data_IF_953578848963
#
_entry.id   IF_953578848963
#
_cell.length_a   1.000
_cell.length_b   1.000
_cell.length_c   1.000
_cell.angle_alpha   90.00
_cell.angle_beta   90.00
_cell.angle_gamma   90.00
#
_symmetry.space_group_name_H-M   'P 1'
#
loop_
_entity.id
_entity.type
_entity.pdbx_description
1 polymer ?
#
# COMPACT_ATOMS: atom_id res chain seq x y z
N UNK A 1 -9.44 57.59 -7.14
CA UNK A 1 -10.26 56.66 -7.52
C UNK A 1 -11.07 55.91 -7.41
N UNK A 2 -12.24 55.43 -8.65
CA UNK A 2 -13.59 54.96 -8.37
C UNK A 2 -13.43 53.42 -7.56
N UNK A 3 -14.63 53.37 -7.06
CA UNK A 3 -14.73 52.51 -6.27
C UNK A 3 -14.69 50.83 -7.13
N UNK A 4 -15.06 51.01 -8.06
CA UNK A 4 -15.04 50.24 -9.41
C UNK A 4 -13.30 49.60 -9.58
N UNK A 5 -12.57 50.84 -9.67
CA UNK A 5 -10.88 50.43 -9.68
C UNK A 5 -10.76 49.71 -8.42
N UNK A 6 -10.78 49.86 -7.24
CA UNK A 6 -10.30 49.47 -6.06
C UNK A 6 -10.68 48.17 -5.81
N UNK A 7 -11.96 48.04 -6.50
CA UNK A 7 -12.45 46.21 -6.47
C UNK A 7 -12.14 45.25 -7.28
N UNK A 8 -11.60 46.10 -8.58
CA UNK A 8 -10.80 45.10 -9.48
C UNK A 8 -9.72 45.13 -9.40
N UNK A 9 -8.67 45.83 -8.65
CA UNK A 9 -7.43 45.71 -7.98
C UNK A 9 -7.47 44.85 -6.66
N UNK A 10 -8.62 44.52 -6.50
CA UNK A 10 -8.36 43.58 -4.52
C UNK A 10 -9.40 42.40 -5.41
N UNK A 11 -9.65 41.73 -6.98
CA UNK A 11 -10.14 41.05 -7.56
C UNK A 11 -8.83 40.35 -7.51
N UNK A 12 -8.48 40.92 -8.82
CA UNK A 12 -6.57 40.75 -9.24
C UNK A 12 -5.71 39.95 -7.79
N UNK A 13 -5.63 40.60 -7.22
CA UNK A 13 -5.03 40.16 -5.96
C UNK A 13 -5.29 39.15 -4.81
N UNK A 14 -6.51 38.86 -5.20
CA UNK A 14 -7.06 37.67 -4.54
C UNK A 14 -6.65 36.10 -5.59
N UNK A 15 -6.92 36.77 -7.10
CA UNK A 15 -7.04 35.83 -8.02
C UNK A 15 -5.19 35.46 -8.00
N UNK A 16 -4.48 35.99 -8.02
CA UNK A 16 -2.85 35.51 -7.99
C UNK A 16 -2.52 34.92 -6.71
N UNK A 17 -3.41 35.11 -5.34
CA UNK A 17 -2.84 34.41 -4.24
C UNK A 17 -3.18 33.07 -4.30
N UNK A 18 -4.51 32.70 -4.81
CA UNK A 18 -5.57 31.54 -5.18
C UNK A 18 -4.45 30.55 -6.18
N UNK A 19 -3.80 31.45 -7.03
CA UNK A 19 -2.86 30.61 -8.10
C UNK A 19 -1.66 30.31 -7.45
N UNK A 20 -1.08 31.35 -6.64
CA UNK A 20 0.14 31.41 -6.12
C UNK A 20 0.05 29.60 -4.87
N UNK A 21 -1.13 29.68 -4.14
CA UNK A 21 -1.39 28.65 -3.32
C UNK A 21 -1.24 27.46 -4.00
N UNK A 22 -2.31 26.91 -4.77
CA UNK A 22 -2.28 26.07 -6.10
C UNK A 22 -1.26 25.25 -7.06
N UNK A 23 -0.02 26.62 -7.09
CA UNK A 23 1.29 26.14 -7.52
C UNK A 23 2.05 25.56 -6.28
N UNK A 24 1.78 25.99 -4.85
CA UNK A 24 2.79 25.21 -3.92
C UNK A 24 1.89 23.93 -3.86
N UNK A 25 0.68 23.90 -3.36
CA UNK A 25 0.02 22.32 -3.07
C UNK A 25 0.86 21.65 -4.48
N UNK A 26 0.34 21.76 -5.67
CA UNK A 26 1.16 20.93 -6.53
C UNK A 26 2.67 20.50 -7.03
N UNK A 27 3.32 21.18 -6.07
CA UNK A 27 5.09 21.17 -6.15
C UNK A 27 4.66 20.48 -4.63
N UNK A 28 4.20 19.97 -3.79
CA UNK A 28 4.08 19.47 -2.29
C UNK A 28 3.68 17.89 -2.97
N UNK A 29 2.36 17.96 -3.81
CA UNK A 29 2.21 16.62 -4.03
C UNK A 29 3.47 16.36 -5.16
N UNK A 30 4.49 16.65 -6.12
CA UNK A 30 5.11 15.98 -6.81
C UNK A 30 6.25 15.74 -6.09
N UNK A 31 7.00 16.26 -4.96
CA UNK A 31 7.73 15.94 -3.83
C UNK A 31 7.33 14.74 -3.57
N UNK A 32 5.87 14.28 -2.92
CA UNK A 32 5.79 12.97 -2.59
C UNK A 32 5.49 12.04 -3.69
N UNK A 33 5.31 12.11 -4.51
CA UNK A 33 4.94 11.12 -5.50
C UNK A 33 6.61 10.76 -5.85
N UNK A 34 7.57 11.74 -5.62
CA UNK A 34 9.14 11.26 -5.85
C UNK A 34 9.34 10.47 -4.96
N UNK A 35 9.74 10.95 -3.80
CA UNK A 35 9.54 10.02 -3.02
C UNK A 35 9.05 8.84 -2.75
N UNK A 36 8.08 8.52 -2.67
CA UNK A 36 6.82 7.31 -2.80
C UNK A 36 7.84 6.38 -4.09
N UNK A 37 8.66 6.97 -5.26
CA UNK A 37 8.89 6.07 -6.08
C UNK A 37 10.11 6.01 -5.87
N UNK A 38 11.28 6.75 -5.18
CA UNK A 38 12.17 6.35 -4.54
C UNK A 38 12.29 4.85 -3.36
N UNK A 39 11.25 5.31 -2.59
CA UNK A 39 11.30 4.10 -1.41
C UNK A 39 10.65 2.71 -2.08
N UNK A 40 9.80 2.60 -3.43
CA UNK A 40 9.57 1.95 -4.16
C UNK A 40 10.30 0.95 -4.76
N UNK A 41 11.47 2.12 -5.63
CA UNK A 41 12.41 1.47 -6.03
C UNK A 41 13.29 0.79 -4.95
N UNK A 42 13.56 1.19 -4.05
CA UNK A 42 14.41 0.67 -2.96
C UNK A 42 14.07 -0.55 -2.40
N UNK A 43 12.65 -0.84 -2.47
CA UNK A 43 11.73 -2.37 -2.54
C UNK A 43 11.87 -2.84 -3.26
N UNK A 44 12.18 -2.64 -4.46
CA UNK A 44 12.37 -4.19 -5.39
C UNK A 44 13.70 -3.81 -5.84
N UNK A 45 14.59 -3.15 -5.25
CA UNK A 45 16.12 -3.39 -5.23
C UNK A 45 16.47 -4.44 -3.98
N UNK A 46 15.77 -5.04 -3.13
CA UNK A 46 15.79 -5.28 -1.78
C UNK A 46 16.11 -6.43 -1.93
N UNK A 47 16.76 -7.31 -1.33
CA UNK A 47 17.11 -8.51 -1.77
C UNK A 47 15.72 -9.74 -1.23
N UNK A 48 15.00 -9.49 -0.11
CA UNK A 48 13.59 -9.59 0.57
C UNK A 48 12.23 -9.86 -0.67
N UNK A 49 12.33 -8.86 -1.45
CA UNK A 49 11.86 -8.63 -2.28
C UNK A 49 12.03 -9.73 -3.76
N UNK A 50 13.33 -9.51 -4.03
CA UNK A 50 14.13 -10.16 -5.02
C UNK A 50 13.75 -12.21 -4.41
N UNK A 51 13.86 -11.78 -3.56
CA UNK A 51 13.46 -13.53 -2.97
C UNK A 51 12.35 -14.37 -3.39
N UNK A 52 11.34 -13.50 -2.83
CA UNK A 52 9.36 -13.33 -2.83
C UNK A 52 9.44 -13.66 -4.21
N UNK A 53 10.25 -12.81 -5.23
CA UNK A 53 9.64 -13.13 -6.65
C UNK A 53 10.77 -14.01 -7.03
N UNK A 54 11.14 -14.49 -6.70
CA UNK A 54 12.08 -16.11 -7.31
C UNK A 54 10.95 -17.36 -6.81
N UNK A 55 10.49 -17.38 -5.77
CA UNK A 55 9.88 -18.00 -5.48
C UNK A 55 8.46 -18.39 -6.10
N UNK A 56 8.15 -17.24 -7.63
CA UNK A 56 6.75 -17.78 -8.41
C UNK A 56 7.71 -18.90 -9.54
N UNK A 57 9.34 -18.93 -9.79
CA UNK A 57 9.68 -20.12 -10.41
C UNK A 57 10.30 -20.93 -9.52
N UNK A 58 10.40 -20.74 -8.13
CA UNK A 58 11.05 -22.00 -7.43
C UNK A 58 10.03 -22.32 -6.70
N UNK A 59 9.46 -23.19 -6.38
CA UNK A 59 9.05 -24.20 -5.55
C UNK A 59 9.21 -24.51 -4.25
N UNK A 60 10.40 -24.75 -4.45
CA UNK A 60 10.88 -24.96 -3.13
C UNK A 60 11.35 -23.18 -2.16
N UNK A 61 11.59 -23.12 -2.32
CA UNK A 61 11.63 -21.43 -1.35
C UNK A 61 10.48 -20.98 -0.49
N UNK A 62 10.54 -20.92 0.70
CA UNK A 62 10.01 -21.16 1.82
C UNK A 62 10.29 -19.52 2.55
N UNK A 63 10.09 -19.08 3.59
CA UNK A 63 11.03 -17.86 3.90
C UNK A 63 10.55 -18.20 5.66
N UNK A 64 11.76 -17.76 6.62
CA UNK A 64 12.20 -17.98 7.53
C UNK A 64 11.56 -16.81 8.48
N UNK A 65 11.48 -17.08 9.96
CA UNK A 65 10.76 -15.93 10.18
C UNK A 65 11.82 -14.69 10.33
N UNK A 66 12.97 -14.90 9.76
CA UNK A 66 13.83 -13.06 9.79
C UNK A 66 13.38 -12.77 9.23
N UNK A 67 13.44 -13.89 7.67
CA UNK A 67 13.25 -13.05 6.11
C UNK A 67 11.10 -12.48 6.00
N UNK A 68 10.66 -12.76 6.93
CA UNK A 68 9.25 -12.29 7.26
C UNK A 68 9.24 -11.17 8.00
N UNK A 69 10.37 -10.98 8.67
CA UNK A 69 10.69 -9.99 9.42
C UNK A 69 11.32 -8.55 8.60
N UNK A 70 12.20 -9.00 7.73
CA UNK A 70 12.76 -8.31 6.97
C UNK A 70 11.76 -7.93 5.54
N UNK A 71 10.51 -8.72 5.25
CA UNK A 71 9.79 -8.45 4.01
C UNK A 71 8.56 -7.20 4.73
N UNK A 72 8.36 -7.52 5.89
CA UNK A 72 7.66 -6.75 7.04
C UNK A 72 8.06 -5.19 7.29
N UNK A 73 9.17 -5.36 7.39
CA UNK A 73 10.14 -3.96 7.93
C UNK A 73 10.25 -2.82 6.68
N UNK A 74 10.80 -3.54 5.37
CA UNK A 74 10.85 -3.00 4.08
C UNK A 74 9.43 -2.33 3.51
N UNK A 75 8.38 -3.27 3.75
CA UNK A 75 6.86 -2.71 3.25
C UNK A 75 7.09 -1.46 4.04
N UNK A 76 6.45 -1.61 5.63
CA UNK A 76 6.25 -0.42 6.38
C UNK A 76 7.25 0.81 5.96
N UNK A 77 8.39 0.94 5.94
CA UNK A 77 9.20 1.70 5.90
C UNK A 77 8.94 1.94 4.34
N UNK A 78 8.18 1.19 3.45
CA UNK A 78 7.50 2.00 1.55
C UNK A 78 6.22 2.50 1.85
N UNK A 79 5.50 1.85 2.46
CA UNK A 79 4.14 2.14 2.75
C UNK A 79 3.78 2.54 3.53
N UNK A 80 4.21 3.34 4.85
CA UNK A 80 3.93 4.12 6.07
C UNK A 80 3.07 3.32 6.89
N UNK A 81 3.98 2.86 7.18
CA UNK A 81 3.23 1.47 8.50
C UNK A 81 2.46 0.99 7.82
N UNK A 82 2.21 -0.03 7.12
CA UNK A 82 1.31 -0.26 6.48
C UNK A 82 0.70 -1.70 7.61
N UNK A 83 1.94 -2.34 7.77
CA UNK A 83 0.92 -3.44 9.35
C UNK A 83 0.38 -2.68 10.56
N UNK A 84 0.91 -1.95 10.55
CA UNK A 84 0.56 -0.69 12.41
C UNK A 84 -1.18 -0.16 11.45
N UNK A 85 -1.24 0.12 9.87
CA UNK A 85 -2.54 0.55 9.64
C UNK A 85 -3.49 -0.34 9.59
N UNK A 86 -3.13 -1.54 9.20
CA UNK A 86 -3.90 -2.80 9.17
C UNK A 86 -4.34 -3.49 10.73
N UNK A 87 -3.88 -2.94 11.65
CA UNK A 87 -3.61 -3.72 12.68
C UNK A 87 -4.72 -2.55 13.39
N UNK A 88 -4.89 -1.00 13.01
CA UNK A 88 -5.96 -0.18 13.90
C UNK A 88 -7.32 -0.58 13.14
N UNK A 89 -7.23 -1.08 11.86
CA UNK A 89 -8.36 -1.44 11.03
C UNK A 89 -9.00 -2.62 11.39
N UNK A 90 -8.38 -3.56 11.67
CA UNK A 90 -8.65 -4.91 11.98
C UNK A 90 -7.58 -5.15 13.08
N UNK A 91 -8.26 -5.00 14.41
CA UNK A 91 -6.68 -5.03 15.52
C UNK A 91 -6.60 -7.32 16.02
N UNK A 92 -7.52 -7.95 15.42
CA UNK A 92 -7.70 -9.05 15.77
C UNK A 92 -7.03 -9.90 14.53
N UNK A 93 -6.14 -8.91 13.43
CA UNK A 93 -5.72 -9.42 12.47
C UNK A 93 -4.88 -11.14 12.74
N UNK A 94 -4.58 -11.76 12.00
CA UNK A 94 -4.12 -13.46 12.51
C UNK A 94 -2.59 -13.11 12.17
N UNK A 95 -1.45 -13.37 12.31
CA UNK A 95 0.05 -13.79 12.13
C UNK A 95 -0.25 -14.22 10.15
N UNK A 96 -1.46 -14.97 9.97
CA UNK A 96 -1.43 -15.86 8.76
C UNK A 96 -2.08 -14.70 7.70
N UNK A 97 -2.58 -14.10 7.73
CA UNK A 97 -3.76 -13.08 7.32
C UNK A 97 -2.92 -11.66 7.17
N UNK A 98 -1.99 -11.14 8.11
CA UNK A 98 -0.81 -10.30 8.15
C UNK A 98 -0.18 -11.43 6.76
N UNK A 99 0.63 -12.07 6.79
CA UNK A 99 1.69 -12.64 5.90
C UNK A 99 1.15 -12.36 4.27
N UNK A 100 -0.50 -12.38 4.40
CA UNK A 100 -0.88 -12.84 3.15
C UNK A 100 -1.29 -11.61 2.92
N UNK A 101 -1.63 -10.49 3.19
CA UNK A 101 -1.05 -8.66 2.68
C UNK A 101 -0.34 -8.40 2.70
N UNK A 102 0.83 -8.58 3.74
CA UNK A 102 2.61 -8.67 2.88
C UNK A 102 2.61 -8.59 1.65
N UNK A 103 2.35 -10.17 1.29
CA UNK A 103 2.51 -10.49 -0.26
C UNK A 103 1.54 -9.63 -0.76
N UNK A 104 0.33 -9.60 -1.33
CA UNK A 104 -0.85 -9.28 -1.52
C UNK A 104 -0.10 -7.93 -1.98
N UNK A 105 0.38 -6.81 -0.97
CA UNK A 105 1.15 -5.70 -1.21
C UNK A 105 2.21 -5.59 -1.96
N UNK A 106 2.90 -6.29 -2.32
CA UNK A 106 3.63 -6.88 -3.44
C UNK A 106 3.37 -7.47 -4.52
N UNK A 107 2.49 -7.34 -4.68
CA UNK A 107 1.57 -8.25 -5.74
C UNK A 107 2.07 -9.81 -6.24
N UNK A 108 2.71 -10.26 -5.59
CA UNK A 108 2.50 -12.01 -5.22
C UNK A 108 1.68 -12.79 -5.91
N UNK A 109 1.52 -13.52 -6.68
CA UNK A 109 0.61 -14.32 -7.15
C UNK A 109 -0.10 -15.43 -6.21
N UNK A 110 -1.56 -15.60 -6.36
CA UNK A 110 -1.76 -16.08 -5.31
C UNK A 110 -1.49 -17.55 -4.94
N UNK A 111 -1.09 -18.21 -5.96
CA UNK A 111 -0.49 -19.75 -5.98
C UNK A 111 1.00 -19.49 -5.43
N UNK A 112 2.11 -18.18 -5.13
CA UNK A 112 2.92 -18.06 -4.76
C UNK A 112 3.02 -17.61 -3.01
N UNK A 113 2.01 -17.14 -2.48
CA UNK A 113 1.69 -16.91 -1.50
C UNK A 113 0.84 -18.54 -0.64
N UNK A 114 0.13 -19.11 -1.30
CA UNK A 114 0.40 -20.57 -0.74
C UNK A 114 1.08 -21.17 -0.73
N UNK A 115 2.28 -21.05 -1.24
CA UNK A 115 3.43 -21.57 -1.05
C UNK A 115 4.60 -20.74 0.23
N UNK A 116 4.26 -19.75 0.03
CA UNK A 116 5.29 -18.94 1.14
C UNK A 116 4.60 -18.78 2.78
N UNK A 117 3.36 -18.93 2.44
CA UNK A 117 2.47 -18.95 3.58
C UNK A 117 2.23 -20.46 4.28
N UNK A 118 3.16 -21.65 3.32
CA UNK A 118 2.72 -23.22 3.49
C UNK A 118 0.49 -23.59 3.89
N UNK A 119 0.08 -23.07 3.52
CA UNK A 119 -1.05 -23.31 3.08
C UNK A 119 -1.85 -23.35 2.06
N UNK A 120 -2.68 -24.23 1.60
CA UNK A 120 -3.53 -24.97 -0.12
C UNK A 120 -4.17 -23.37 -0.22
N UNK A 121 -4.27 -22.78 -1.60
CA UNK A 121 -4.87 -22.21 -2.15
C UNK A 121 -5.97 -21.59 -1.58
N UNK A 122 -7.06 -22.68 -1.96
CA UNK A 122 -8.02 -22.68 -1.07
C UNK A 122 -8.75 -22.12 0.00
N UNK A 123 -7.62 -22.38 0.81
CA UNK A 123 -7.39 -21.86 2.35
C UNK A 123 -7.05 -20.86 2.51
N UNK A 124 -5.99 -19.99 1.11
CA UNK A 124 -5.40 -18.56 0.65
C UNK A 124 -6.70 -17.85 0.63
N UNK A 125 -7.44 -18.30 -0.61
CA UNK A 125 -8.42 -17.83 -0.92
C UNK A 125 -9.91 -17.32 -0.02
N UNK A 126 -9.96 -18.40 1.07
CA UNK A 126 -11.26 -18.31 1.97
C UNK A 126 -10.71 -17.40 2.97
N UNK A 127 -9.31 -16.90 3.70
CA UNK A 127 -8.50 -16.35 4.45
C UNK A 127 -8.59 -15.01 4.12
N UNK A 128 -8.67 -14.72 2.51
CA UNK A 128 -8.59 -13.26 2.01
C UNK A 128 -10.20 -12.63 1.95
N UNK A 129 -11.33 -14.09 1.23
CA UNK A 129 -12.82 -13.45 1.94
C UNK A 129 -12.88 -13.23 2.92
N UNK A 130 -12.80 -13.97 4.00
CA UNK A 130 -12.78 -13.48 5.38
C UNK A 130 -12.44 -12.36 5.87
N UNK A 131 -11.11 -12.34 5.04
CA UNK A 131 -10.77 -10.88 5.77
C UNK A 131 -11.67 -9.67 5.60
N UNK A 132 -11.68 -9.48 4.12
CA UNK A 132 -12.81 -8.74 3.96
C UNK A 132 -13.85 -8.18 4.29
N UNK A 133 -14.32 -9.54 4.60
CA UNK A 133 -16.26 -9.47 5.51
C UNK A 133 -15.87 -8.76 7.37
N UNK A 134 -14.51 -8.94 7.41
CA UNK A 134 -14.11 -8.92 9.11
C UNK A 134 -13.83 -7.00 8.52
N UNK A 135 -13.33 -6.83 7.77
CA UNK A 135 -12.68 -4.97 7.56
C UNK A 135 -13.69 -4.47 7.29
N UNK A 136 -15.22 -4.88 6.22
CA UNK A 136 -16.19 -3.83 6.08
C UNK A 136 -17.34 -4.43 6.51
N UNK A 137 -17.85 -5.72 7.67
CA UNK A 137 -18.63 -6.21 7.52
C UNK A 137 -19.89 -6.14 6.31
N UNK A 138 -19.26 -6.42 5.40
CA UNK A 138 -20.22 -7.33 4.17
C UNK A 138 -19.33 -8.47 3.32
N UNK A 139 -20.43 -9.38 2.57
CA UNK A 139 -19.69 -9.92 1.93
C UNK A 139 -18.94 -9.51 0.43
N UNK A 140 -17.87 -10.13 0.31
CA UNK A 140 -17.08 -9.67 -1.09
C UNK A 140 -16.23 -11.64 -1.28
N UNK A 141 -15.82 -11.08 -2.85
CA UNK A 141 -15.00 -11.80 -3.10
C UNK A 141 -13.46 -11.42 -2.59
N UNK A 142 -11.98 -12.80 -2.82
CA UNK A 142 -10.92 -12.28 -2.61
C UNK A 142 -10.47 -11.46 -3.32
N UNK A 143 -11.00 -11.24 -4.33
CA UNK A 143 -10.16 -10.51 -5.47
C UNK A 143 -10.41 -8.66 -4.52
N UNK A 144 -11.36 -8.50 -4.08
CA UNK A 144 -11.90 -7.66 -3.51
C UNK A 144 -10.86 -7.06 -2.12
N UNK A 145 -10.62 -7.78 -1.63
CA UNK A 145 -9.53 -8.00 -0.52
C UNK A 145 -7.75 -7.49 -1.29
N UNK A 146 -7.79 -7.74 -1.83
CA UNK A 146 -6.31 -7.59 -3.04
C UNK A 146 -5.89 -6.25 -3.46
N UNK A 147 -7.62 -5.90 -4.08
CA UNK A 147 -7.61 -4.11 -4.60
C UNK A 147 -7.52 -3.25 -3.79
N UNK A 148 -7.96 -4.10 -2.43
CA UNK A 148 -8.09 -2.76 -1.07
C UNK A 148 -6.70 -2.96 -0.86
N UNK A 149 -5.70 -4.08 -0.78
CA UNK A 149 -4.76 -4.25 -0.02
C UNK A 149 -3.80 -3.42 -0.98
N UNK A 150 -3.89 -3.44 -2.28
CA UNK A 150 -2.56 -3.01 -3.17
C UNK A 150 -3.16 -1.56 -2.88
N UNK A 151 -3.85 -0.77 -2.78
CA UNK A 151 -4.29 0.32 -2.91
C UNK A 151 -3.98 1.50 -1.10
N UNK A 152 -4.33 0.61 -0.03
CA UNK A 152 -3.91 0.71 1.44
C UNK A 152 -2.51 0.98 1.83
#
# INVERSE_FOLDING_TARGET
KSFEQENNDLQQKLLLAKKEKLEQTNQATETSQREQALLEEALRRSDIYAYCYRAIEDSSIRLTETEWKELENIINDTYDNFTNKLFILHPSITKMELRICLLLKIKIPVSTISQLVCRTQSAVSMSRKQLYKKIFNKEGTPANLDDFIVSF
#
